data_IF_112085871333
#
_entry.id   IF_112085871333
#
_cell.length_a   1.000
_cell.length_b   1.000
_cell.length_c   1.000
_cell.angle_alpha   90.00
_cell.angle_beta   90.00
_cell.angle_gamma   90.00
#
_symmetry.space_group_name_H-M   'P 1'
#
loop_
_entity.id
_entity.type
_entity.pdbx_description
1 polymer ?
#
# COMPACT_ATOMS: atom_id res chain seq x y z
N UNK A 1 -18.84 -5.69 1.75
CA UNK A 1 -18.85 -6.84 1.14
C UNK A 1 -17.62 -7.80 1.05
N UNK A 2 -17.10 -8.97 0.60
CA UNK A 2 -16.28 -10.44 0.60
C UNK A 2 -15.70 -9.61 -1.09
N UNK A 3 -16.60 -9.63 -1.91
CA UNK A 3 -16.19 -9.37 -3.15
C UNK A 3 -14.88 -8.23 -3.11
N UNK A 4 -15.40 -6.79 -2.35
CA UNK A 4 -15.19 -6.15 -2.35
C UNK A 4 -13.44 -5.75 -1.00
N UNK A 5 -13.26 -6.76 0.08
CA UNK A 5 -12.16 -7.06 -0.14
C UNK A 5 -11.35 -7.52 -1.02
N UNK A 6 -11.75 -8.77 -1.67
CA UNK A 6 -11.25 -8.91 -2.84
C UNK A 6 -10.24 -8.24 -4.06
N UNK A 7 -11.08 -6.96 -4.37
CA UNK A 7 -11.09 -6.18 -5.05
C UNK A 7 -9.55 -4.96 -4.54
N UNK A 8 -9.87 -4.93 -3.23
CA UNK A 8 -9.52 -3.07 -2.54
C UNK A 8 -8.24 -4.16 -1.51
N UNK A 9 -8.56 -4.86 -0.35
CA UNK A 9 -8.22 -5.80 0.49
C UNK A 9 -6.58 -6.57 -0.33
N UNK A 10 -6.26 -6.41 -1.63
CA UNK A 10 -5.06 -7.22 -2.32
C UNK A 10 -4.09 -6.38 -2.69
N UNK A 11 -2.99 -6.65 -3.09
CA UNK A 11 -1.62 -6.02 -3.57
C UNK A 11 -1.34 -5.74 -5.08
N UNK A 12 -2.59 -6.46 -5.47
CA UNK A 12 -3.64 -6.28 -7.05
C UNK A 12 -4.42 -4.97 -7.54
N UNK A 13 -5.04 -4.36 -6.36
CA UNK A 13 -5.04 -2.49 -6.31
C UNK A 13 -4.03 -1.61 -6.55
N UNK A 14 -2.75 -2.02 -6.24
CA UNK A 14 -2.07 -0.97 -7.24
C UNK A 14 -1.80 -1.18 -8.61
N UNK A 15 -1.99 -2.55 -8.78
CA UNK A 15 -1.82 -2.62 -10.90
C UNK A 15 -3.14 -2.25 -10.86
N UNK A 16 -4.24 -2.37 -10.69
CA UNK A 16 -5.68 -2.10 -10.95
C UNK A 16 -6.26 -0.59 -11.28
N UNK A 17 -5.15 0.07 -9.95
CA UNK A 17 -5.34 1.64 -9.91
C UNK A 17 -4.05 2.38 -9.91
N UNK A 18 -3.71 1.79 -11.20
CA UNK A 18 -1.98 2.57 -11.23
C UNK A 18 -2.47 4.13 -12.18
N UNK A 19 -3.53 3.92 -13.01
CA UNK A 19 -3.66 5.11 -13.97
C UNK A 19 -4.27 5.81 -13.15
N UNK A 20 -4.90 5.90 -11.49
CA UNK A 20 -5.45 7.01 -11.02
C UNK A 20 -4.13 7.78 -10.71
N UNK A 21 -4.34 9.24 -10.00
CA UNK A 21 -3.54 10.22 -9.44
C UNK A 21 -2.76 9.49 -8.37
N UNK A 22 -3.34 8.64 -7.64
CA UNK A 22 -2.66 7.98 -6.69
C UNK A 22 -1.44 6.96 -7.10
N UNK A 23 -1.57 6.19 -8.71
CA UNK A 23 -0.96 5.56 -8.82
C UNK A 23 0.38 5.62 -9.25
N UNK A 24 1.04 4.80 -9.41
CA UNK A 24 2.25 4.94 -9.08
C UNK A 24 3.12 3.89 -10.97
N UNK A 25 4.17 3.32 -11.05
CA UNK A 25 4.64 2.76 -12.10
C UNK A 25 4.86 1.18 -11.49
N UNK A 26 3.44 0.32 -11.63
CA UNK A 26 3.65 -0.84 -11.09
C UNK A 26 3.18 -1.78 -12.01
N UNK A 27 3.48 -2.98 -12.24
CA UNK A 27 3.25 -3.81 -13.00
C UNK A 27 2.74 -4.96 -12.29
N UNK A 28 2.69 -6.35 -12.64
CA UNK A 28 2.17 -7.45 -12.30
C UNK A 28 2.25 -8.78 -13.11
N UNK A 29 2.84 -9.59 -12.08
CA UNK A 29 3.42 -10.95 -12.89
C UNK A 29 2.12 -11.96 -12.49
N UNK A 30 1.62 -12.97 -12.88
CA UNK A 30 0.45 -14.07 -13.21
C UNK A 30 1.66 -15.68 -13.23
N UNK A 31 2.78 -15.31 -13.79
CA UNK A 31 3.42 -16.60 -13.93
C UNK A 31 5.11 -16.67 -14.53
N UNK A 32 6.06 -17.06 -14.18
CA UNK A 32 7.27 -17.28 -14.10
C UNK A 32 8.08 -16.77 -15.75
N UNK A 33 7.11 -16.83 -16.65
CA UNK A 33 7.85 -16.28 -17.86
C UNK A 33 7.62 -14.73 -18.12
N UNK A 34 6.63 -14.49 -17.53
CA UNK A 34 6.24 -13.12 -17.14
C UNK A 34 7.23 -12.31 -16.61
N UNK A 35 7.70 -12.82 -15.61
CA UNK A 35 8.65 -12.40 -14.47
C UNK A 35 9.62 -12.44 -14.88
N UNK A 36 10.30 -13.10 -16.03
CA UNK A 36 11.57 -13.09 -16.32
C UNK A 36 11.61 -12.18 -17.73
N UNK A 37 10.70 -12.55 -18.21
CA UNK A 37 10.85 -11.38 -19.25
C UNK A 37 10.70 -9.96 -19.09
N UNK A 38 9.94 -9.70 -18.39
CA UNK A 38 9.54 -8.11 -18.01
C UNK A 38 10.39 -7.14 -16.62
N UNK A 39 10.49 -8.26 -15.83
CA UNK A 39 11.11 -7.92 -14.28
C UNK A 39 12.63 -6.95 -14.92
N UNK A 40 13.61 -7.47 -15.23
CA UNK A 40 14.93 -6.87 -15.75
C UNK A 40 14.59 -5.86 -16.43
N UNK A 41 13.62 -5.39 -17.03
CA UNK A 41 13.87 -4.12 -18.03
C UNK A 41 13.21 -2.71 -16.87
N UNK A 42 11.95 -3.40 -16.40
CA UNK A 42 11.69 -2.53 -15.12
C UNK A 42 13.03 -2.26 -14.19
N UNK A 43 13.43 -3.53 -13.39
CA UNK A 43 14.47 -2.96 -12.53
C UNK A 43 15.99 -2.20 -13.23
N UNK A 44 16.05 -1.80 -14.66
CA UNK A 44 17.16 -1.63 -15.48
C UNK A 44 16.30 -0.10 -15.11
N UNK A 45 15.45 0.38 -15.19
CA UNK A 45 14.77 2.05 -14.98
C UNK A 45 14.78 2.30 -13.43
N UNK A 46 15.12 1.56 -12.57
CA UNK A 46 15.42 1.87 -11.31
C UNK A 46 15.20 0.45 -10.16
N UNK A 47 15.14 0.91 -8.99
CA UNK A 47 14.94 0.04 -7.76
C UNK A 47 13.63 -0.15 -7.72
N UNK A 48 13.14 -1.41 -7.66
CA UNK A 48 11.64 -2.36 -7.25
C UNK A 48 11.24 -2.81 -6.39
N UNK A 49 10.59 -2.67 -5.75
CA UNK A 49 9.48 -3.57 -4.68
C UNK A 49 8.70 -4.41 -5.23
N UNK A 50 8.60 -5.99 -4.72
CA UNK A 50 8.10 -6.87 -5.53
C UNK A 50 7.44 -7.53 -3.78
N UNK A 51 6.14 -7.48 -3.84
CA UNK A 51 5.46 -8.07 -3.10
C UNK A 51 4.23 -9.06 -3.52
N UNK A 52 3.83 -10.34 -2.78
CA UNK A 52 3.21 -11.26 -3.11
C UNK A 52 1.41 -10.29 -2.95
N UNK A 53 0.85 -10.81 -3.78
CA UNK A 53 -0.98 -10.57 -3.55
C UNK A 53 -1.42 -10.22 -2.27
N UNK A 54 -1.10 -11.07 -1.45
CA UNK A 54 -1.26 -11.51 -0.22
C UNK A 54 -0.17 -11.68 0.84
N UNK A 55 -0.55 -10.58 1.96
CA UNK A 55 0.52 -10.76 3.17
C UNK A 55 0.36 -9.95 3.69
N UNK A 56 1.05 -9.49 4.81
CA UNK A 56 0.87 -8.42 6.19
C UNK A 56 2.48 -8.42 6.67
N UNK A 57 2.90 -7.00 7.36
CA UNK A 57 3.53 -6.46 8.06
C UNK A 57 5.40 -6.71 7.46
N UNK A 58 5.04 -6.37 6.18
CA UNK A 58 6.35 -6.19 5.00
C UNK A 58 7.03 -8.05 4.82
N UNK A 59 6.44 -8.88 5.24
CA UNK A 59 6.75 -10.00 4.93
C UNK A 59 6.20 -10.03 3.64
N UNK A 60 7.87 -10.93 2.96
CA UNK A 60 7.42 -11.15 1.54
C UNK A 60 7.66 -9.92 0.93
N UNK A 61 7.92 -9.03 1.24
CA UNK A 61 7.86 -8.05 0.82
C UNK A 61 9.45 -7.52 0.26
N UNK A 62 9.93 -7.10 -1.04
CA UNK A 62 11.44 -7.08 -0.91
C UNK A 62 11.76 -5.93 -2.19
N UNK A 63 12.90 -5.35 -1.57
CA UNK A 63 13.10 -3.86 -2.37
C UNK A 63 14.83 -4.62 -2.89
N UNK A 64 14.40 -4.28 -4.39
CA UNK A 64 15.75 -4.94 -5.46
C UNK A 64 16.24 -3.37 -5.95
N UNK A 65 17.54 -3.75 -6.50
CA UNK A 65 18.38 -2.53 -6.93
C UNK A 65 19.37 -3.48 -7.50
N UNK A 66 19.71 -2.93 -8.91
CA UNK A 66 20.75 -3.04 -9.35
C UNK A 66 22.32 -2.67 -8.52
N UNK A 67 23.60 -2.94 -8.73
CA UNK A 67 24.43 -2.36 -7.90
C UNK A 67 25.29 -1.24 -8.61
N UNK A 68 24.66 -1.34 -10.06
CA UNK A 68 25.21 0.01 -10.95
C UNK A 68 23.81 0.26 -12.08
N UNK A 69 23.10 1.46 -12.32
CA UNK A 69 22.56 2.08 -13.10
C UNK A 69 23.05 1.41 -14.79
N UNK A 70 22.08 0.90 -15.71
CA UNK A 70 22.59 0.29 -16.74
C UNK A 70 21.51 0.40 -17.38
N UNK A 71 21.85 -1.05 -19.05
CA UNK A 71 21.01 -1.42 -19.39
C UNK A 71 20.02 -2.52 -18.69
N UNK A 72 19.46 -3.21 -19.74
CA UNK A 72 18.56 -4.21 -18.59
C UNK A 72 19.41 -5.66 -18.42
N UNK A 73 19.02 -5.94 -17.00
CA UNK A 73 20.89 -6.73 -16.71
C UNK A 73 20.43 -8.10 -17.54
N UNK A 74 21.82 -8.44 -17.41
CA UNK A 74 21.41 -9.96 -17.61
C UNK A 74 21.55 -11.29 -16.30
N UNK A 75 21.26 -12.19 -16.40
CA UNK A 75 21.05 -13.20 -15.01
C UNK A 75 22.14 -13.45 -14.31
N UNK A 76 23.17 -13.36 -14.57
CA UNK A 76 24.14 -12.87 -14.24
C UNK A 76 24.72 -11.99 -13.44
N UNK A 77 24.02 -10.82 -13.27
CA UNK A 77 23.59 -9.23 -12.87
C UNK A 77 23.94 -9.54 -11.73
N UNK A 78 24.55 -8.91 -10.42
CA UNK A 78 24.57 -8.76 -9.37
C UNK A 78 23.75 -8.17 -8.65
N UNK A 79 22.50 -8.45 -7.83
CA UNK A 79 21.49 -7.20 -7.37
C UNK A 79 21.61 -7.32 -6.05
N UNK A 80 21.36 -6.29 -4.98
CA UNK A 80 20.95 -5.82 -3.54
C UNK A 80 19.57 -6.75 -3.12
N UNK A 81 19.30 -7.01 -2.63
CA UNK A 81 17.74 -7.63 -2.16
C UNK A 81 18.00 -7.49 -0.67
N UNK A 82 16.55 -6.68 -0.53
CA UNK A 82 16.26 -6.31 0.87
C UNK A 82 14.87 -6.80 1.54
N UNK A 83 14.67 -7.05 2.16
CA UNK A 83 13.08 -7.55 2.66
C UNK A 83 12.36 -6.50 3.59
N UNK A 84 11.57 -6.02 3.57
CA UNK A 84 11.05 -4.37 4.05
C UNK A 84 10.20 -5.22 5.57
N UNK A 85 11.44 -6.43 5.99
CA UNK A 85 11.26 -6.07 7.60
C UNK A 85 12.06 -5.57 8.58
N UNK A 86 11.87 -5.22 9.71
CA UNK A 86 12.45 -4.27 10.71
C UNK A 86 13.89 -5.45 10.84
N UNK A 87 14.73 -4.65 11.12
CA UNK A 87 16.22 -5.23 11.10
C UNK A 87 16.55 -6.67 9.76
N UNK A 88 16.13 -6.31 9.12
CA UNK A 88 16.72 -6.95 7.48
C UNK A 88 17.47 -6.70 7.29
N UNK A 89 18.32 -7.43 6.88
CA UNK A 89 19.62 -6.74 5.93
C UNK A 89 19.77 -7.04 4.66
N UNK A 90 20.40 -6.39 3.84
CA UNK A 90 20.20 -6.46 2.25
C UNK A 90 21.70 -7.54 1.91
N UNK A 91 21.15 -8.26 1.07
CA UNK A 91 22.29 -9.62 0.60
C UNK A 91 22.46 -9.12 -1.11
N UNK A 92 23.60 -9.50 -1.58
CA UNK A 92 23.68 -9.65 -2.88
C UNK A 92 23.91 -10.90 -3.59
N UNK A 93 22.85 -10.92 -4.57
CA UNK A 93 22.55 -12.30 -5.20
C UNK A 93 23.05 -12.01 -6.71
N UNK A 94 22.68 -13.47 -7.71
CA UNK A 94 22.47 -13.21 -9.25
C UNK A 94 21.07 -12.94 -8.93
N UNK A 95 20.96 -11.74 -10.29
CA UNK A 95 19.25 -11.72 -10.83
C UNK A 95 18.78 -12.81 -11.20
N UNK A 96 19.22 -14.43 -11.78
CA UNK A 96 18.80 -15.68 -11.46
C UNK A 96 18.75 -16.43 -10.26
N UNK A 97 19.16 -15.64 -9.69
CA UNK A 97 18.79 -16.72 -8.12
C UNK A 97 17.63 -15.45 -7.77
N UNK A 98 17.91 -14.72 -7.89
CA UNK A 98 16.28 -13.91 -7.22
C UNK A 98 15.10 -13.68 -8.02
N UNK A 99 15.05 -14.16 -9.27
CA UNK A 99 13.81 -14.68 -9.97
C UNK A 99 13.69 -15.99 -9.49
N UNK A 100 14.58 -16.85 -9.17
CA UNK A 100 13.80 -18.28 -8.65
C UNK A 100 13.11 -18.12 -7.36
N UNK A 101 14.00 -17.07 -6.36
CA UNK A 101 13.18 -17.03 -5.28
C UNK A 101 11.85 -16.40 -5.11
N UNK A 102 11.25 -15.94 -6.26
CA UNK A 102 9.59 -15.56 -6.71
C UNK A 102 9.09 -16.76 -7.30
N UNK A 103 9.69 -17.24 -7.86
CA UNK A 103 8.73 -18.16 -8.90
C UNK A 103 7.74 -19.12 -7.91
N UNK A 104 7.66 -19.44 -6.75
CA UNK A 104 7.40 -20.10 -5.95
C UNK A 104 5.63 -18.96 -5.33
N UNK A 105 5.66 -17.79 -5.62
CA UNK A 105 4.29 -17.21 -5.37
C UNK A 105 3.60 -17.15 -6.18
N UNK A 106 4.02 -17.58 -7.52
CA UNK A 106 3.02 -17.69 -8.75
C UNK A 106 2.48 -18.67 -9.03
N UNK A 107 2.74 -19.88 -8.28
CA UNK A 107 2.65 -21.12 -8.32
C UNK A 107 0.81 -20.96 -7.89
N UNK A 108 -0.24 -22.00 -8.08
CA UNK A 108 -1.73 -21.91 -7.72
C UNK A 108 -2.50 -20.24 -7.94
N UNK A 109 -2.09 -20.01 -9.06
CA UNK A 109 -2.86 -18.43 -9.76
C UNK A 109 -2.24 -17.16 -8.48
N UNK A 110 -1.40 -18.00 -8.04
CA UNK A 110 -0.02 -16.50 -7.39
C UNK A 110 -0.36 -15.25 -8.21
N UNK A 111 -0.16 -14.05 -7.71
CA UNK A 111 0.27 -13.03 -8.34
C UNK A 111 1.00 -12.26 -7.85
N UNK A 112 2.45 -11.74 -8.30
CA UNK A 112 3.20 -10.49 -7.74
C UNK A 112 2.80 -9.45 -8.13
N UNK A 113 3.23 -8.04 -7.61
CA UNK A 113 2.91 -6.58 -7.96
C UNK A 113 4.74 -6.57 -7.65
N UNK A 114 5.09 -5.73 -8.84
CA UNK A 114 6.10 -5.18 -9.08
C UNK A 114 6.14 -3.44 -8.88
N UNK A 115 6.41 -2.74 -8.01
CA UNK A 115 6.18 -1.47 -7.55
C UNK A 115 7.59 -1.05 -7.62
N UNK A 116 7.65 0.50 -8.40
CA UNK A 116 9.25 1.49 -8.53
C UNK A 116 8.89 1.65 -7.04
N UNK A 117 10.17 1.65 -6.47
CA UNK A 117 10.45 1.88 -4.94
C UNK A 117 10.43 3.72 -5.37
N UNK A 118 9.63 4.06 -4.05
CA UNK A 118 9.54 5.40 -3.57
C UNK A 118 10.85 5.41 -2.92
N UNK A 119 11.59 6.72 -3.19
CA UNK A 119 12.75 7.06 -2.79
C UNK A 119 12.76 7.90 -1.46
N UNK A 120 11.54 8.70 -1.10
CA UNK A 120 11.41 9.15 0.12
C UNK A 120 10.28 8.26 1.24
N UNK A 121 10.49 7.32 0.89
CA UNK A 121 10.10 6.11 2.47
C UNK A 121 10.76 6.66 3.57
N UNK A 122 11.89 7.02 3.65
CA UNK A 122 12.51 7.96 4.70
C UNK A 122 12.09 8.53 5.36
N UNK A 123 10.81 9.59 4.60
CA UNK A 123 9.79 9.99 5.58
C UNK A 123 8.84 9.79 6.14
N UNK A 124 8.69 8.32 5.91
CA UNK A 124 7.78 7.11 6.23
C UNK A 124 6.65 7.14 5.51
N UNK A 125 5.33 6.89 6.12
CA UNK A 125 4.22 6.42 5.35
C UNK A 125 3.08 7.07 6.22
N UNK A 126 1.92 7.41 5.29
CA UNK A 126 0.82 8.10 5.85
C UNK A 126 -0.26 7.02 5.71
N UNK A 127 -0.70 6.50 6.46
CA UNK A 127 -2.29 5.63 6.95
C UNK A 127 -3.05 6.64 6.86
N UNK A 128 -3.96 6.62 5.81
CA UNK A 128 -5.49 7.53 6.03
C UNK A 128 -6.74 6.78 6.02
N UNK A 129 -7.24 6.69 7.71
CA UNK A 129 -8.09 5.80 7.99
C UNK A 129 -9.97 6.19 7.72
N UNK A 130 -10.38 5.50 6.74
CA UNK A 130 -11.92 6.15 6.21
C UNK A 130 -12.56 5.14 6.61
N UNK A 131 -13.87 5.64 7.21
CA UNK A 131 -15.53 5.16 7.36
C UNK A 131 -16.00 5.27 6.03
N UNK A 132 -16.36 4.10 5.32
CA UNK A 132 -17.24 4.48 4.25
C UNK A 132 -16.67 5.30 2.95
N UNK A 133 -17.13 6.26 2.71
CA UNK A 133 -16.28 7.20 2.16
C UNK A 133 -15.11 8.74 2.74
N UNK A 134 -15.67 8.54 4.15
CA UNK A 134 -15.26 9.95 4.74
C UNK A 134 -13.64 9.41 5.40
N UNK A 135 -12.72 10.41 5.13
CA UNK A 135 -11.46 10.25 6.41
C UNK A 135 -11.84 10.76 7.81
N UNK A 136 -11.65 9.88 8.24
CA UNK A 136 -11.50 9.60 9.87
C UNK A 136 -10.21 10.02 10.48
N UNK A 137 -9.40 10.07 10.04
CA UNK A 137 -8.18 10.50 10.81
C UNK A 137 -7.10 9.96 10.29
N UNK A 138 -5.52 9.99 10.58
CA UNK A 138 -4.16 9.88 9.71
C UNK A 138 -3.52 8.98 10.82
N UNK A 139 -2.57 8.06 10.37
CA UNK A 139 -1.58 7.49 11.14
C UNK A 139 0.00 7.99 10.71
N UNK A 140 0.84 8.56 10.89
CA UNK A 140 2.10 8.84 10.01
C UNK A 140 3.35 7.85 10.90
N UNK A 141 3.64 7.23 10.10
CA UNK A 141 4.78 6.09 10.37
C UNK A 141 6.35 6.36 9.94
N UNK A 142 7.30 6.04 10.74
CA UNK A 142 8.65 6.50 10.15
C UNK A 142 9.07 5.17 9.40
N UNK A 143 8.86 4.72 7.87
CA UNK A 143 9.83 3.42 7.68
C UNK A 143 11.07 3.21 7.40
N UNK A 144 11.46 2.20 8.22
CA UNK A 144 13.05 2.30 8.87
C UNK A 144 13.11 0.86 7.94
N UNK A 145 12.53 0.01 7.75
CA UNK A 145 12.88 -1.25 7.24
C UNK A 145 13.58 -1.88 5.82
N UNK A 146 13.55 -0.26 4.91
CA UNK A 146 13.84 -0.19 4.00
C UNK A 146 15.06 0.79 3.43
N UNK A 147 15.32 1.60 4.42
CA UNK A 147 16.65 2.49 4.67
C UNK A 147 17.65 2.11 4.20
N UNK A 148 18.25 2.90 3.62
CA UNK A 148 19.72 3.09 3.45
C UNK A 148 20.47 3.26 4.76
N UNK A 149 21.82 2.15 5.24
CA UNK A 149 22.42 2.57 6.40
C UNK A 149 22.63 3.97 6.89
N UNK A 150 23.33 4.59 5.72
CA UNK A 150 23.53 5.83 5.68
C UNK A 150 22.91 7.13 6.38
N UNK A 151 21.23 6.61 6.31
CA UNK A 151 20.62 7.48 6.96
C UNK A 151 19.93 7.09 8.78
N UNK A 152 20.29 6.03 9.00
CA UNK A 152 20.50 5.63 10.65
C UNK A 152 21.61 7.21 11.14
N UNK A 153 21.00 7.33 12.25
CA UNK A 153 21.69 8.66 12.68
C UNK A 153 22.24 7.72 13.99
N UNK A 154 23.63 7.13 13.90
CA UNK A 154 24.51 5.92 15.11
C UNK A 154 24.68 6.26 16.20
N UNK A 155 24.34 7.60 16.48
CA UNK A 155 24.52 8.70 17.96
C UNK A 155 23.69 7.95 18.81
N UNK A 156 22.11 7.26 18.23
CA UNK A 156 21.20 7.07 18.96
C UNK A 156 21.07 5.80 19.34
N UNK A 157 21.97 5.49 20.98
CA UNK A 157 22.17 4.21 21.14
C UNK A 157 20.69 3.61 21.99
N UNK A 158 19.38 3.60 21.29
CA UNK A 158 18.58 2.99 21.56
C UNK A 158 17.28 2.79 20.31
N UNK A 159 16.84 1.97 19.73
CA UNK A 159 16.34 1.76 18.95
C UNK A 159 14.16 2.73 19.65
N UNK A 160 14.47 3.59 19.82
CA UNK A 160 13.03 3.22 19.82
C UNK A 160 12.22 2.95 19.30
N UNK A 161 11.13 2.28 19.47
CA UNK A 161 9.93 1.77 18.94
C UNK A 161 9.39 3.11 18.01
N UNK A 162 9.42 3.08 17.34
CA UNK A 162 8.98 4.71 16.81
C UNK A 162 7.61 4.50 17.06
N UNK A 163 6.34 4.76 17.36
CA UNK A 163 5.16 4.98 17.45
C UNK A 163 4.76 5.76 16.60
N UNK A 164 3.44 5.37 16.03
CA UNK A 164 2.84 6.00 15.09
C UNK A 164 2.32 7.25 15.18
N UNK A 165 2.32 8.52 15.09
CA UNK A 165 1.98 9.66 15.30
C UNK A 165 0.69 9.19 14.57
N UNK A 166 -0.49 9.71 15.51
CA UNK A 166 -2.24 9.26 14.99
C UNK A 166 -2.75 11.57 15.18
N UNK A 167 -3.26 11.37 13.98
CA UNK A 167 -4.01 12.75 14.06
C UNK A 167 -5.29 12.99 13.26
N UNK A 168 -5.81 13.91 14.02
CA UNK A 168 -7.63 13.66 13.27
C UNK A 168 -7.55 14.09 12.05
N UNK A 169 -9.12 14.06 11.62
CA UNK A 169 -9.19 14.26 9.86
C UNK A 169 -9.01 15.70 9.38
N UNK A 170 -8.92 16.91 10.58
CA UNK A 170 -8.82 17.94 10.74
C UNK A 170 -7.44 18.88 10.37
N UNK A 171 -6.32 17.65 10.63
CA UNK A 171 -5.03 18.43 10.50
C UNK A 171 -4.58 18.51 9.35
N UNK A 172 -3.72 19.93 9.34
CA UNK A 172 -3.88 21.06 7.91
C UNK A 172 -2.79 20.28 7.28
N UNK A 173 -1.58 19.56 8.13
CA UNK A 173 -0.46 18.97 7.09
C UNK A 173 -0.90 17.75 6.22
N UNK A 174 -2.56 17.06 6.39
CA UNK A 174 -2.89 15.78 5.78
C UNK A 174 -3.84 16.75 4.43
N UNK A 175 -4.27 18.06 4.96
CA UNK A 175 -5.92 18.17 4.41
C UNK A 175 -5.91 18.12 2.85
N UNK A 176 -4.82 18.07 2.36
CA UNK A 176 -4.91 18.36 0.72
C UNK A 176 -5.29 16.37 0.25
N UNK A 177 -4.19 15.41 1.53
CA UNK A 177 -4.92 13.93 1.18
C UNK A 177 -6.08 13.89 1.36
N UNK A 178 -6.69 14.56 2.46
CA UNK A 178 -8.01 14.26 2.72
C UNK A 178 -8.82 14.56 1.55
N UNK A 179 -8.68 15.91 0.99
CA UNK A 179 -9.43 16.17 -0.25
C UNK A 179 -9.14 15.16 -1.29
N UNK A 180 -8.08 15.01 -1.65
CA UNK A 180 -8.04 14.29 -2.54
C UNK A 180 -8.59 12.68 -2.27
N UNK A 181 -8.67 12.03 -1.23
CA UNK A 181 -9.63 10.86 -0.64
C UNK A 181 -11.31 11.09 -1.25
N UNK A 182 -11.41 11.91 -0.31
CA UNK A 182 -12.92 12.10 -0.26
C UNK A 182 -13.51 12.69 -1.65
N UNK A 183 -13.00 13.73 -2.57
CA UNK A 183 -13.99 14.39 -3.62
C UNK A 183 -13.20 13.39 -4.74
N UNK A 184 -12.00 13.12 -4.88
CA UNK A 184 -11.90 12.76 -6.02
C UNK A 184 -10.90 10.98 -6.21
N UNK A 185 -10.47 10.20 -5.52
CA UNK A 185 -9.73 9.17 -5.30
C UNK A 185 -10.62 7.90 -4.67
N UNK A 186 -11.66 8.21 -3.80
CA UNK A 186 -12.11 7.03 -3.41
C UNK A 186 -13.99 6.90 -4.36
N UNK A 187 -14.22 7.96 -5.48
CA UNK A 187 -15.15 7.93 -6.29
C UNK A 187 -14.56 7.31 -7.43
N UNK A 188 -13.36 7.96 -7.79
CA UNK A 188 -12.79 7.19 -9.04
C UNK A 188 -12.10 5.50 -8.98
N UNK A 189 -12.21 5.29 -7.89
CA UNK A 189 -11.84 3.80 -7.21
C UNK A 189 -13.33 3.04 -7.74
N UNK A 190 -13.77 3.52 -6.84
CA UNK A 190 -15.50 3.00 -6.81
C UNK A 190 -15.97 2.45 -8.15
N UNK A 191 -15.77 3.74 -9.00
CA UNK A 191 -15.79 3.53 -10.61
C UNK A 191 -15.24 2.39 -11.38
N UNK A 192 -13.83 2.69 -10.81
CA UNK A 192 -13.02 1.38 -11.76
C UNK A 192 -13.47 0.32 -11.73
N UNK A 193 -13.60 0.14 -10.10
CA UNK A 193 -13.69 -1.11 -9.13
C UNK A 193 -15.12 -1.80 -9.73
N UNK A 194 -16.50 -1.03 -10.06
CA UNK A 194 -17.31 -1.10 -9.92
C UNK A 194 -17.70 -1.36 -8.37
N UNK A 195 -17.57 -0.52 -7.90
CA UNK A 195 -17.84 -0.74 -6.44
C UNK A 195 -18.81 0.38 -5.84
N UNK A 196 -20.11 -0.19 -5.46
CA UNK A 196 -21.38 0.69 -4.87
C UNK A 196 -21.07 1.46 -3.33
N UNK A 197 -21.36 2.15 -3.20
CA UNK A 197 -21.57 2.93 -1.89
C UNK A 197 -21.49 2.58 -0.94
N UNK A 198 -22.89 1.40 -1.12
CA UNK A 198 -23.28 0.25 0.34
C UNK A 198 -21.64 -0.75 0.61
N UNK A 199 -21.40 -1.01 -0.46
CA UNK A 199 -20.66 -2.21 -0.41
C UNK A 199 -18.67 -1.74 -0.08
N UNK A 200 -18.79 -0.25 0.05
CA UNK A 200 -17.75 0.38 0.56
C UNK A 200 -17.72 -0.37 2.16
N UNK A 201 -16.45 -0.81 2.64
CA UNK A 201 -16.16 -1.34 3.95
C UNK A 201 -16.42 0.16 5.12
N UNK A 202 -17.25 -0.63 6.18
CA UNK A 202 -17.62 0.53 7.29
C UNK A 202 -15.93 1.11 7.64
N UNK A 203 -15.07 0.23 7.71
CA UNK A 203 -13.69 0.85 8.48
C UNK A 203 -12.82 0.11 7.45
N UNK A 204 -11.73 1.11 6.68
CA UNK A 204 -10.79 0.53 5.84
C UNK A 204 -9.64 1.81 6.21
N UNK A 205 -8.54 1.39 5.81
CA UNK A 205 -7.13 2.60 5.81
C UNK A 205 -6.25 1.67 3.75
N UNK A 206 -6.00 3.07 3.83
CA UNK A 206 -4.99 3.37 2.36
C UNK A 206 -3.35 4.18 3.26
N UNK A 207 -2.56 3.05 3.00
CA UNK A 207 -0.76 3.45 3.11
C UNK A 207 -0.78 4.39 1.89
N UNK A 208 0.00 5.42 1.95
CA UNK A 208 0.80 6.30 1.32
C UNK A 208 1.98 6.61 1.26
N UNK A 209 3.12 6.29 0.35
CA UNK A 209 4.13 7.01 0.37
C UNK A 209 4.29 8.58 -0.64
N UNK A 210 5.51 9.21 -0.06
CA UNK A 210 5.58 10.33 -0.05
C UNK A 210 6.41 10.55 -1.63
N UNK A 211 5.52 11.02 -2.61
CA UNK A 211 6.44 10.86 -3.77
C UNK A 211 7.68 12.26 -3.98
N UNK A 212 8.84 11.59 -5.05
CA UNK A 212 9.74 13.23 -5.16
C UNK A 212 9.15 14.63 -5.06
N UNK A 213 10.43 15.61 -4.69
CA UNK A 213 10.13 16.56 -5.30
C UNK A 213 9.11 17.63 -5.47
N UNK A 214 8.22 16.92 -4.13
CA UNK A 214 7.19 17.76 -3.74
C UNK A 214 7.60 17.82 -2.04
N UNK A 215 6.33 19.60 -1.91
CA UNK A 215 6.61 19.62 -0.08
C UNK A 215 5.31 18.36 0.29
N UNK A 216 5.41 18.18 1.56
CA UNK A 216 4.30 17.10 1.95
C UNK A 216 2.93 17.73 2.31
N UNK A 217 3.25 18.88 2.23
CA UNK A 217 1.88 20.16 1.95
C UNK A 217 1.08 19.95 0.77
N UNK A 218 1.81 19.66 -0.45
CA UNK A 218 2.06 19.95 -1.33
C UNK A 218 0.71 18.70 -2.29
N UNK A 219 0.83 17.00 -1.76
CA UNK A 219 -0.31 15.93 -1.62
C UNK A 219 0.22 15.48 -2.70
N UNK A 220 1.69 15.44 -3.04
CA UNK A 220 2.01 14.35 -4.27
C UNK A 220 2.02 13.08 -3.10
N UNK A 221 1.15 11.96 -3.13
CA UNK A 221 0.99 10.66 -2.77
C UNK A 221 1.29 9.52 -3.65
N UNK A 222 1.84 8.37 -2.91
CA UNK A 222 1.98 7.31 -4.25
C UNK A 222 1.18 6.38 -3.33
N UNK A 223 -0.05 5.84 -4.00
CA UNK A 223 -0.72 4.40 -2.80
C UNK A 223 0.08 2.81 -2.57
N UNK A 224 0.71 2.56 -1.19
CA UNK A 224 1.62 1.56 -1.10
C UNK A 224 0.47 0.34 -0.84
N UNK A 225 -0.52 0.45 0.20
CA UNK A 225 -1.58 -0.85 0.41
C UNK A 225 -2.92 -0.42 0.69
N UNK A 226 -3.85 -1.17 0.51
CA UNK A 226 -5.38 -1.01 1.05
C UNK A 226 -5.45 -2.13 2.27
N UNK A 227 -6.02 -1.78 3.48
CA UNK A 227 -6.09 -2.85 4.41
C UNK A 227 -7.69 -2.67 4.82
N UNK A 228 -9.05 -3.62 3.42
CA UNK A 228 -9.83 -3.64 3.75
C UNK A 228 -10.27 -4.57 5.16
N UNK A 229 -9.97 -5.45 5.90
CA UNK A 229 -10.32 -6.11 6.83
C UNK A 229 -9.15 -6.10 8.02
N UNK A 230 -9.88 -5.80 8.83
CA UNK A 230 -8.95 -6.16 10.36
C UNK A 230 -8.31 -4.59 10.54
N UNK A 231 -9.07 -3.82 10.42
CA UNK A 231 -8.79 -2.49 10.98
C UNK A 231 -9.29 -2.14 11.62
N UNK A 232 -8.54 -1.72 12.75
CA UNK A 232 -9.47 -0.73 14.08
C UNK A 232 -9.37 0.60 13.72
N UNK A 233 -10.42 1.28 14.73
CA UNK A 233 -11.28 2.62 14.89
C UNK A 233 -9.59 3.51 15.03
N UNK A 234 -8.95 3.74 14.78
CA UNK A 234 -8.14 4.78 14.74
C UNK A 234 -8.22 6.13 13.71
N UNK A 235 -7.13 6.78 14.72
CA UNK A 235 -7.52 7.81 15.53
C UNK A 235 -8.61 7.60 16.55
N UNK A 236 -8.51 8.56 18.08
CA UNK A 236 -9.51 8.10 18.79
C UNK A 236 -10.46 8.89 18.35
N UNK A 237 -10.96 10.02 17.34
CA UNK A 237 -11.32 10.38 16.54
C UNK A 237 -12.10 10.06 15.69
N UNK A 238 -12.06 8.38 15.62
CA UNK A 238 -12.60 7.83 14.35
C UNK A 238 -13.75 6.85 14.75
N UNK A 239 -13.75 7.23 16.72
CA UNK A 239 -14.69 5.67 17.21
C UNK A 239 -15.97 6.05 17.01
N UNK A 240 -16.65 7.66 16.91
CA UNK A 240 -17.72 8.03 16.81
C UNK A 240 -18.30 8.13 15.68
N UNK A 241 -17.38 8.14 14.52
CA UNK A 241 -18.33 8.37 13.35
C UNK A 241 -17.97 7.13 12.89
N UNK A 242 -17.35 6.14 13.35
CA UNK A 242 -17.66 4.31 12.76
C UNK A 242 -18.53 4.29 13.52
N UNK A 243 -18.90 4.36 15.18
CA UNK A 243 -19.93 3.71 15.60
C UNK A 243 -21.38 4.24 15.27
N UNK A 244 -21.41 5.26 14.46
CA UNK A 244 -22.54 6.18 14.08
C UNK A 244 -22.67 5.29 12.67
N UNK A 245 -21.83 5.20 11.78
CA UNK A 245 -22.09 4.96 10.92
C UNK A 245 -22.49 3.40 10.85
N UNK A 246 -21.78 2.72 11.44
CA UNK A 246 -22.32 0.80 11.84
C UNK A 246 -24.08 1.07 12.17
N UNK A 247 -24.68 1.89 13.41
CA UNK A 247 -25.86 2.24 13.79
C UNK A 247 -26.26 2.39 12.43
N UNK A 248 -26.10 3.28 11.76
CA UNK A 248 -26.71 3.69 10.53
C UNK A 248 -27.52 2.39 9.29
N UNK A 249 -25.93 1.68 9.54
CA UNK A 249 -25.83 0.30 8.32
C UNK A 249 -26.96 -0.71 9.27
N UNK A 250 -26.92 -0.82 10.16
CA UNK A 250 -27.86 -1.94 11.23
C UNK A 250 -29.34 -1.67 10.85
N UNK A 251 -29.83 -0.26 11.05
CA UNK A 251 -31.15 0.29 10.87
C UNK A 251 -31.59 0.30 9.74
N UNK A 252 -30.41 0.76 8.86
CA UNK A 252 -31.19 0.61 7.49
C UNK A 252 -31.37 -1.30 6.50
N UNK A 253 -30.84 -1.89 7.28
CA UNK A 253 -30.81 -3.60 6.87
C UNK A 253 -32.23 -4.13 7.47
N UNK A 254 -32.48 -3.29 8.75
CA UNK A 254 -33.64 -3.60 9.70
C UNK A 254 -34.41 -3.46 8.77
N UNK A 255 -34.89 -2.51 8.37
CA UNK A 255 -35.89 -1.70 7.69
C UNK A 255 -36.29 -2.34 6.35
N UNK A 256 -35.45 -2.51 5.63
CA UNK A 256 -35.31 -3.74 4.57
C UNK A 256 -35.97 -4.35 4.85
N UNK A 257 -35.59 -5.37 5.57
CA UNK A 257 -36.32 -6.95 6.10
C UNK A 257 -37.55 -6.44 6.04
N UNK A 258 -38.01 -5.62 7.34
CA UNK A 258 -39.16 -5.54 7.44
C UNK A 258 -40.31 -4.77 6.41
N UNK A 259 -39.91 -4.39 5.43
CA UNK A 259 -40.42 -3.73 4.09
C UNK A 259 -40.65 -4.90 2.89
N UNK A 260 -39.74 -6.11 2.90
CA UNK A 260 -39.94 -7.51 2.43
C UNK A 260 -40.26 -7.99 3.03
N UNK A 261 -41.11 -7.96 4.16
CA UNK A 261 -42.01 -9.21 4.50
C UNK A 261 -43.14 -8.74 4.72
N UNK A 262 -44.55 -8.23 4.32
CA UNK A 262 -45.63 -7.99 4.25
C UNK A 262 -46.04 -9.36 5.16
N UNK A 263 -46.87 -9.44 5.83
CA UNK A 263 -47.80 -10.54 6.65
C UNK A 263 -49.16 -10.92 5.73
#
# INVERSE_FOLDING_TARGET
HPDVIAKIGVKEVLYTTRSMEWGSDVDRYVDAEGLRARFPEHLAAGPRVLKPNYGNGGRNVWRVQLDEAGNAPALKTSVKVQEARQGSKSERISLAECLERWVPFLNDGGVLIDQAYQPQSSEGMVRCYVCGHRVVGFGHNLITALMTPTAIDTTSSTPQPMGRAMFGPEVTRFAALRKAMEDRWIPEMQRLLSIADHDLPLLWDADFLFRPGEAISDGSYALCEINASSVAPFPPSAVQPVAAAAIGRALAIRLTKETSNPH
#
